data_IF_163206165469
#
_entry.id   IF_163206165469
#
_cell.length_a   1.000
_cell.length_b   1.000
_cell.length_c   1.000
_cell.angle_alpha   90.00
_cell.angle_beta   90.00
_cell.angle_gamma   90.00
#
_symmetry.space_group_name_H-M   'P 1'
#
loop_
_entity.id
_entity.type
_entity.pdbx_description
1 polymer ?
#
# COMPACT_ATOMS: atom_id res chain seq x y z
N UNK A 1 -4.04 -22.67 1.55
CA UNK A 1 -4.18 -21.68 0.34
C UNK A 1 -3.89 -20.65 0.60
N UNK A 2 -3.20 -20.02 -0.33
CA UNK A 2 -2.31 -19.02 -0.13
C UNK A 2 -3.38 -17.34 0.21
N UNK A 3 -3.02 -17.02 0.89
CA UNK A 3 -4.14 -15.77 1.82
C UNK A 3 -3.74 -14.79 1.63
N UNK A 4 -3.24 -14.73 0.69
CA UNK A 4 -2.65 -13.04 -0.66
C UNK A 4 -3.98 -11.90 -0.79
N UNK A 5 -4.20 -10.63 -0.34
CA UNK A 5 -4.43 -9.98 -0.98
C UNK A 5 -4.51 -9.47 -2.78
N UNK A 6 -5.16 -9.50 -2.81
CA UNK A 6 -5.53 -9.31 -4.68
C UNK A 6 -5.70 -8.16 -4.71
N UNK A 7 -5.41 -7.71 -5.83
CA UNK A 7 -5.03 -5.74 -5.94
C UNK A 7 -6.05 -5.96 -7.20
N UNK A 8 -7.27 -5.51 -7.36
CA UNK A 8 -8.28 -5.30 -8.16
C UNK A 8 -7.94 -3.56 -9.09
N UNK A 9 -8.25 -2.79 -8.37
CA UNK A 9 -8.38 -1.42 -9.26
C UNK A 9 -6.81 -0.41 -8.14
N UNK A 10 -6.52 0.58 -8.59
CA UNK A 10 -5.64 1.47 -7.88
C UNK A 10 -6.27 3.05 -9.26
N UNK A 11 -6.01 4.36 -8.48
CA UNK A 11 -6.49 5.42 -9.00
C UNK A 11 -6.12 6.78 -8.37
N UNK A 12 -5.18 7.80 -8.64
CA UNK A 12 -5.14 8.57 -8.50
C UNK A 12 -5.48 10.17 -8.96
N UNK A 13 -6.41 11.29 -8.63
CA UNK A 13 -7.09 12.32 -9.41
C UNK A 13 -6.31 13.50 -8.75
N UNK A 14 -6.50 13.86 -9.39
CA UNK A 14 -5.88 15.86 -8.72
C UNK A 14 -7.45 16.39 -8.92
N UNK A 15 -8.42 16.77 -7.53
CA UNK A 15 -9.17 17.79 -7.49
C UNK A 15 -9.15 18.69 -6.73
N UNK A 16 -9.44 19.71 -7.04
CA UNK A 16 -9.20 21.14 -6.12
C UNK A 16 -8.01 21.35 -5.25
N UNK A 17 -6.85 21.44 -6.16
CA UNK A 17 -5.43 21.28 -5.74
C UNK A 17 -5.10 20.05 -4.47
N UNK A 18 -5.95 19.28 -4.48
CA UNK A 18 -5.53 17.82 -3.62
C UNK A 18 -5.63 16.54 -4.23
N UNK A 19 -4.26 16.41 -4.34
CA UNK A 19 -4.32 14.46 -4.89
C UNK A 19 -4.85 13.74 -4.24
N UNK A 20 -6.49 12.71 -4.75
CA UNK A 20 -7.23 11.58 -4.21
C UNK A 20 -6.49 10.54 -4.57
N UNK A 21 -6.34 9.03 -3.79
CA UNK A 21 -6.42 8.25 -3.98
C UNK A 21 -7.28 7.17 -3.87
N UNK A 22 -7.92 6.10 -4.76
CA UNK A 22 -8.14 5.25 -4.39
C UNK A 22 -7.62 3.57 -4.40
N UNK A 23 -8.06 2.88 -3.85
CA UNK A 23 -7.22 1.13 -3.80
C UNK A 23 -8.28 0.11 -3.13
N UNK A 24 -8.86 -0.42 -4.56
CA UNK A 24 -9.02 -1.83 -4.11
C UNK A 24 -8.34 -3.07 -4.02
N UNK A 25 -9.17 -3.78 -2.90
CA UNK A 25 -8.18 -5.07 -2.38
C UNK A 25 -9.67 -5.82 -1.97
N UNK A 26 -9.16 -6.81 -2.63
CA UNK A 26 -9.66 -8.38 -2.34
C UNK A 26 -9.38 -9.81 -1.75
N UNK A 27 -9.95 -10.16 -1.16
CA UNK A 27 -9.59 -11.74 -0.66
C UNK A 27 -10.88 -12.55 -0.29
N UNK A 28 -10.53 -13.89 -0.81
CA UNK A 28 -11.84 -15.06 -0.28
C UNK A 28 -13.95 -14.36 -0.39
N UNK A 29 -14.11 -13.24 -1.41
CA UNK A 29 -14.93 -12.29 -1.92
C UNK A 29 -15.40 -11.20 -0.83
N UNK A 30 -14.05 -11.11 0.30
CA UNK A 30 -14.60 -9.35 0.72
C UNK A 30 -13.71 -8.73 -0.19
N UNK A 31 -14.22 -6.96 -0.06
CA UNK A 31 -13.58 -6.56 -0.96
C UNK A 31 -13.45 -4.73 0.15
N UNK A 32 -12.34 -4.04 0.23
CA UNK A 32 -12.22 -3.22 0.77
C UNK A 32 -11.30 -1.88 0.29
N UNK A 33 -11.85 -0.96 0.26
CA UNK A 33 -11.61 -0.14 -0.47
C UNK A 33 -10.81 0.98 0.47
N UNK A 34 -9.46 1.42 0.44
CA UNK A 34 -8.68 2.06 0.98
C UNK A 34 -8.21 3.73 0.17
N UNK A 35 -8.64 4.66 1.23
CA UNK A 35 -8.71 6.04 0.58
C UNK A 35 -7.47 6.91 1.02
N UNK A 36 -7.23 7.79 0.83
CA UNK A 36 -6.18 8.85 1.00
C UNK A 36 -6.34 10.25 0.10
N UNK A 37 -5.66 11.03 1.16
CA UNK A 37 -5.83 12.36 0.05
C UNK A 37 -4.13 12.72 0.33
N UNK A 38 -3.65 14.12 -0.24
CA UNK A 38 -2.70 14.56 -0.20
C UNK A 38 -2.92 16.07 -0.98
N UNK A 39 -2.17 17.03 0.07
CA UNK A 39 -2.12 18.59 -0.65
C UNK A 39 -0.84 18.92 -1.83
N UNK A 40 -1.69 19.40 -2.81
CA UNK A 40 -0.50 19.90 -3.85
C UNK A 40 0.32 21.31 -3.13
N UNK A 41 1.55 21.22 -3.35
CA UNK A 41 2.40 20.59 -4.13
C UNK A 41 3.28 19.33 -3.50
N UNK A 42 2.81 19.43 -1.90
CA UNK A 42 3.99 18.16 -1.52
C UNK A 42 3.91 16.96 -1.45
N UNK A 43 2.31 16.66 -1.89
CA UNK A 43 2.34 14.99 -2.09
C UNK A 43 2.17 14.70 -3.64
N UNK A 44 2.79 13.17 -3.94
CA UNK A 44 2.39 12.43 -4.76
C UNK A 44 1.46 11.64 -5.38
N UNK A 45 1.45 11.33 -5.73
CA UNK A 45 0.39 10.37 -5.98
C UNK A 45 0.74 9.26 -5.63
N UNK A 46 2.06 8.60 -5.56
CA UNK A 46 2.83 7.33 -5.41
C UNK A 46 2.55 7.40 -3.89
N UNK A 47 2.72 8.97 -2.79
CA UNK A 47 2.56 8.28 -1.52
C UNK A 47 1.45 8.57 -1.52
N UNK A 48 0.25 8.65 -2.10
CA UNK A 48 -1.40 8.81 -1.43
C UNK A 48 -1.39 7.65 -1.69
N UNK A 49 -1.18 7.07 -3.11
CA UNK A 49 -1.38 5.52 -3.28
C UNK A 49 -1.28 4.76 -2.66
N UNK A 50 0.02 4.99 -1.49
CA UNK A 50 0.80 3.94 -1.06
C UNK A 50 -0.03 4.00 0.40
N UNK A 51 -0.62 5.38 0.71
CA UNK A 51 -1.39 5.51 1.98
C UNK A 51 -2.89 4.79 1.96
N UNK A 52 -3.40 5.12 0.62
CA UNK A 52 -4.41 4.23 0.59
C UNK A 52 -4.50 2.95 0.73
N UNK A 53 -3.53 2.08 -0.21
CA UNK A 53 -2.61 0.54 -0.08
C UNK A 53 -3.14 0.41 1.40
N UNK A 54 -2.42 1.10 2.46
CA UNK A 54 -2.25 0.76 3.39
C UNK A 54 -3.76 0.71 4.44
N UNK A 55 -4.40 1.73 3.92
CA UNK A 55 -5.67 1.69 4.58
C UNK A 55 -6.70 0.85 4.08
N UNK A 56 -6.15 0.29 2.71
CA UNK A 56 -7.05 -0.87 2.53
C UNK A 56 -7.10 -1.93 3.26
N UNK A 57 -5.88 -2.56 3.49
CA UNK A 57 -5.55 -3.24 4.22
C UNK A 57 -5.28 -3.60 5.61
N UNK A 58 -5.39 -2.02 6.41
CA UNK A 58 -5.94 -1.56 7.40
C UNK A 58 -7.33 -2.39 7.53
N UNK A 59 -8.65 -2.25 6.69
CA UNK A 59 -9.73 -3.00 6.82
C UNK A 59 -10.03 -4.56 7.24
N UNK A 60 -8.79 -5.29 6.36
CA UNK A 60 -8.65 -6.72 6.34
C UNK A 60 -8.11 -7.03 8.12
N UNK A 61 -6.99 -6.53 7.82
CA UNK A 61 -6.33 -6.59 9.32
C UNK A 61 -7.48 -6.46 11.04
N UNK A 62 -8.32 -5.06 11.10
CA UNK A 62 -9.33 -5.05 12.01
C UNK A 62 -10.39 -6.51 11.33
N UNK A 63 -10.79 -6.53 10.38
CA UNK A 63 -12.02 -7.78 10.59
C UNK A 63 -11.68 -8.51 10.63
N UNK A 64 -10.37 -9.02 10.82
CA UNK A 64 -9.63 -10.26 11.73
C UNK A 64 -8.77 -10.27 12.68
N UNK A 65 -9.56 -9.18 13.57
CA UNK A 65 -9.15 -8.91 14.90
C UNK A 65 -7.85 -8.86 15.57
N UNK A 66 -7.29 -8.07 14.31
CA UNK A 66 -5.23 -7.54 14.20
C UNK A 66 -5.47 -6.24 14.49
N UNK A 67 -4.75 -5.79 15.51
CA UNK A 67 -4.83 -3.89 15.86
C UNK A 67 -4.13 -3.72 15.16
N UNK A 68 -2.76 -3.87 14.06
CA UNK A 68 -1.22 -3.33 14.22
C UNK A 68 -1.79 -2.17 13.26
N UNK A 69 -0.70 -0.94 14.32
CA UNK A 69 -0.68 0.30 13.34
C UNK A 69 0.11 0.13 11.79
N UNK A 70 0.02 0.55 10.87
CA UNK A 70 0.90 0.20 9.30
C UNK A 70 0.80 1.72 9.26
N UNK A 71 2.20 2.12 9.14
CA UNK A 71 2.62 3.50 8.46
C UNK A 71 3.63 3.43 7.47
N UNK A 72 3.57 4.60 6.21
CA UNK A 72 4.34 4.65 5.46
C UNK A 72 5.65 5.35 5.94
N UNK A 73 6.67 4.65 5.69
CA UNK A 73 7.95 5.48 6.66
C UNK A 73 8.60 6.34 5.20
N UNK A 74 9.13 5.25 3.87
CA UNK A 74 9.26 6.20 3.16
C UNK A 74 8.94 5.36 1.57
N UNK A 75 9.33 6.04 0.59
CA UNK A 75 9.02 5.62 -0.52
C UNK A 75 9.57 6.41 -1.52
N UNK A 76 10.70 5.76 -2.59
CA UNK A 76 11.54 6.26 -3.69
C UNK A 76 11.20 5.25 -4.76
N UNK A 77 11.90 5.87 -6.11
CA UNK A 77 11.81 5.23 -7.47
C UNK A 77 12.95 5.28 -7.36
N UNK A 78 13.48 3.94 -7.74
CA UNK A 78 15.05 3.51 -8.42
C UNK A 78 14.75 3.50 -9.57
N UNK A 79 15.43 4.29 -10.55
CA UNK A 79 15.95 3.97 -12.09
C UNK A 79 16.98 3.64 -12.27
N UNK A 80 16.56 2.86 -13.30
CA UNK A 80 18.49 2.13 -13.67
C UNK A 80 18.42 2.36 -15.34
N UNK A 81 19.23 1.72 -15.81
CA UNK A 81 19.53 1.75 -17.47
C UNK A 81 18.11 0.55 -18.32
N UNK A 82 17.53 -0.63 -17.51
CA UNK A 82 16.65 -1.93 -17.84
C UNK A 82 15.01 -1.29 -17.08
N UNK A 83 15.45 -0.81 -16.00
CA UNK A 83 14.22 -1.09 -15.62
C UNK A 83 14.00 0.51 -14.57
N UNK A 84 12.98 0.42 -14.03
CA UNK A 84 12.45 1.20 -13.03
C UNK A 84 11.58 0.86 -12.08
N UNK A 85 12.16 0.67 -10.55
CA UNK A 85 10.99 -0.03 -9.72
C UNK A 85 10.92 1.31 -8.10
N UNK A 86 9.55 0.60 -7.80
CA UNK A 86 9.12 1.52 -6.30
C UNK A 86 9.78 0.94 -5.67
N UNK A 87 10.23 1.50 -4.53
CA UNK A 87 10.62 0.81 -3.66
C UNK A 87 10.16 1.46 -2.01
N UNK A 88 9.26 0.83 -1.16
CA UNK A 88 9.14 1.49 -0.05
C UNK A 88 9.26 0.57 1.32
N UNK A 89 9.64 1.65 2.15
CA UNK A 89 9.52 1.34 3.68
C UNK A 89 8.33 1.64 4.36
N UNK A 90 7.81 0.54 5.75
CA UNK A 90 6.93 0.85 6.06
C UNK A 90 7.42 0.37 7.91
N UNK A 91 6.71 1.19 8.31
CA UNK A 91 6.57 0.72 9.69
C UNK A 91 5.42 0.26 10.47
N UNK A 92 5.56 -1.20 10.71
CA UNK A 92 4.41 -1.91 11.47
C UNK A 92 4.78 -2.12 12.85
N UNK A 93 3.72 -1.79 13.82
CA UNK A 93 3.88 -1.93 15.30
C UNK A 93 2.13 -2.37 15.70
N UNK A 94 2.72 -2.97 16.87
CA UNK A 94 1.61 -3.32 18.05
C UNK A 94 1.81 -3.03 19.64
N UNK A 95 1.28 -1.89 20.18
CA UNK A 95 1.76 -1.39 21.53
C UNK A 95 3.35 -0.56 21.43
N UNK A 96 4.27 -1.16 21.83
CA UNK A 96 5.57 -0.61 21.95
C UNK A 96 6.48 -0.76 21.20
N UNK A 97 6.04 -2.38 20.84
CA UNK A 97 6.63 -2.99 19.64
C UNK A 97 6.81 -2.69 18.45
N UNK A 98 7.80 -2.48 17.51
CA UNK A 98 7.93 -1.92 15.75
C UNK A 98 8.89 -2.20 15.26
N UNK A 99 8.59 -2.91 13.95
CA UNK A 99 9.58 -3.01 13.05
C UNK A 99 9.37 -2.04 11.71
N UNK A 100 10.65 -2.21 10.80
CA UNK A 100 10.68 -1.55 9.65
C UNK A 100 10.56 -3.30 9.25
N UNK A 101 9.60 -2.80 7.69
CA UNK A 101 9.37 -3.97 6.65
C UNK A 101 9.76 -3.14 5.48
N UNK A 102 10.26 -3.35 4.74
CA UNK A 102 10.43 -3.20 2.61
C UNK A 102 9.85 -4.30 2.12
N UNK A 103 9.14 -3.35 1.04
CA UNK A 103 8.83 -3.98 -0.15
C UNK A 103 9.13 -3.33 -1.55
N UNK A 104 8.60 -3.99 -2.64
CA UNK A 104 9.15 -3.42 -3.93
C UNK A 104 8.37 -4.25 -4.85
N UNK A 105 8.06 -2.97 -6.33
CA UNK A 105 7.89 -3.46 -7.13
C UNK A 105 7.98 -2.73 -8.83
N UNK A 106 8.93 -3.38 -9.32
CA UNK A 106 9.04 -2.81 -10.54
C UNK A 106 7.41 -1.94 -11.56
N UNK A 107 7.92 -0.96 -11.61
CA UNK A 107 7.07 -0.69 -12.66
C UNK A 107 7.18 -0.87 -13.84
N UNK A 108 5.79 -1.55 -14.34
CA UNK A 108 5.51 -1.63 -15.78
C UNK A 108 4.55 -0.48 -16.15
N UNK A 109 3.27 -0.81 -16.47
CA UNK A 109 2.65 -0.09 -17.31
C UNK A 109 2.11 1.51 -16.92
N UNK A 110 1.74 1.00 -15.96
CA UNK A 110 1.42 1.79 -14.65
C UNK A 110 2.20 1.85 -13.23
N UNK A 111 2.99 3.46 -12.99
CA UNK A 111 3.21 3.43 -11.40
C UNK A 111 2.32 3.16 -10.38
N UNK A 112 0.96 3.88 -10.87
CA UNK A 112 0.34 3.24 -9.56
C UNK A 112 0.01 2.21 -9.21
N UNK A 113 -0.23 0.72 -10.39
CA UNK A 113 -0.30 0.02 -9.99
C UNK A 113 0.83 -0.58 -8.96
N UNK A 114 1.97 -0.16 -9.94
CA UNK A 114 3.31 -0.60 -8.89
C UNK A 114 3.62 -0.26 -7.56
N UNK A 115 3.26 0.99 -7.29
CA UNK A 115 3.39 1.39 -5.93
C UNK A 115 2.26 0.68 -4.72
N UNK A 116 0.86 0.76 -5.35
CA UNK A 116 0.19 -0.33 -4.80
C UNK A 116 1.04 -1.73 -4.48
N UNK A 117 1.61 -2.61 -5.56
CA UNK A 117 2.08 -3.86 -5.40
C UNK A 117 3.42 -3.75 -4.27
N UNK A 118 4.15 -2.58 -4.45
CA UNK A 118 5.28 -2.63 -3.60
C UNK A 118 4.66 -2.54 -2.16
N UNK A 119 3.97 -2.20 -1.44
CA UNK A 119 3.10 -1.72 -0.23
C UNK A 119 2.75 -3.20 -0.08
N UNK A 120 2.23 -3.83 -0.62
CA UNK A 120 1.31 -5.07 -0.58
C UNK A 120 2.82 -6.19 -1.03
N UNK A 121 3.38 -6.20 -1.36
CA UNK A 121 4.51 -7.15 -1.38
C UNK A 121 5.75 -6.93 -0.16
N UNK A 122 5.55 -5.94 0.71
CA UNK A 122 6.04 -5.42 1.99
C UNK A 122 5.13 -6.24 3.03
N UNK A 123 3.81 -5.69 3.02
CA UNK A 123 2.93 -6.26 4.08
C UNK A 123 2.46 -8.02 4.10
N UNK A 124 2.15 -8.78 2.51
CA UNK A 124 1.30 -9.87 2.63
C UNK A 124 2.08 -11.13 3.67
N UNK A 125 3.70 -10.78 3.30
CA UNK A 125 4.65 -11.69 4.56
C UNK A 125 4.02 -11.65 5.90
N UNK A 126 3.69 -10.60 6.63
CA UNK A 126 2.96 -10.53 7.41
C UNK A 126 1.59 -10.57 7.65
N UNK A 127 0.76 -10.63 6.75
CA UNK A 127 -0.62 -10.90 6.57
C UNK A 127 -0.63 -12.37 6.12
N UNK A 128 -0.50 -13.13 5.39
CA UNK A 128 -0.16 -14.55 5.30
C UNK A 128 -0.25 -15.10 7.03
N UNK A 129 0.69 -14.31 8.25
CA UNK A 129 0.37 -14.94 9.22
C UNK A 129 -0.90 -14.70 10.30
N UNK A 130 -1.40 -13.20 9.61
CA UNK A 130 -2.21 -12.70 10.82
C UNK A 130 -3.99 -13.03 10.40
N UNK A 131 -4.13 -13.50 8.54
CA UNK A 131 -5.24 -13.75 8.14
C UNK A 131 -5.21 -15.46 7.55
N UNK A 132 -4.36 -16.45 8.28
CA UNK A 132 -4.61 -17.53 8.00
C UNK A 132 -5.74 -18.03 9.14
#
# INVERSE_FOLDING_TARGET
MSGRLKLDEVSCEVQDGRLRARVLLSKAGLAHIGLANGLLPEATCERVIAQATINAVRMFTVFAGANHHVVLHDLDIVTSPSARTVLVSLRMGQGEESRFLSGSAAIGDETSFATARAVLDGLNRQLEGLLN
#
